data_IF_851351579997
#
_entry.id   IF_851351579997
#
_cell.length_a   1.000
_cell.length_b   1.000
_cell.length_c   1.000
_cell.angle_alpha   90.00
_cell.angle_beta   90.00
_cell.angle_gamma   90.00
#
_symmetry.space_group_name_H-M   'P 1'
#
loop_
_entity.id
_entity.type
_entity.pdbx_description
1 polymer ?
#
# COMPACT_ATOMS: atom_id res chain seq x y z
N UNK A 1 -28.79 -62.67 38.48
CA UNK A 1 -27.84 -61.20 37.86
C UNK A 1 -28.18 -61.00 36.46
N UNK A 2 -29.01 -60.31 35.77
CA UNK A 2 -28.43 -59.15 35.12
C UNK A 2 -28.33 -59.46 33.45
N UNK A 3 -29.38 -59.62 32.88
CA UNK A 3 -29.67 -59.40 31.58
C UNK A 3 -29.46 -58.02 31.16
N UNK A 4 -28.35 -57.95 30.39
CA UNK A 4 -28.25 -56.86 28.98
C UNK A 4 -29.16 -56.56 27.98
N UNK A 5 -29.86 -55.15 28.46
CA UNK A 5 -30.89 -54.46 27.92
C UNK A 5 -29.92 -53.47 26.94
N UNK A 6 -30.12 -53.45 25.86
CA UNK A 6 -29.67 -52.61 24.91
C UNK A 6 -30.90 -51.32 24.89
N UNK A 7 -30.97 -50.31 25.35
CA UNK A 7 -31.62 -49.16 25.65
C UNK A 7 -30.82 -48.23 23.89
N UNK A 8 -31.80 -48.21 22.93
CA UNK A 8 -31.59 -47.25 21.99
C UNK A 8 -32.07 -45.81 22.43
N UNK A 9 -31.15 -44.45 22.49
CA UNK A 9 -32.31 -43.12 22.68
C UNK A 9 -32.13 -42.60 21.29
N UNK A 10 -33.16 -42.61 21.00
CA UNK A 10 -33.87 -41.76 19.91
C UNK A 10 -33.35 -40.26 20.55
N UNK A 11 -32.55 -39.45 19.28
CA UNK A 11 -32.27 -38.17 19.52
C UNK A 11 -33.42 -37.72 18.90
N UNK A 12 -34.35 -37.18 19.79
CA UNK A 12 -35.67 -36.01 19.15
C UNK A 12 -34.72 -34.75 19.26
N UNK A 13 -35.20 -34.32 17.92
CA UNK A 13 -34.92 -32.65 17.78
C UNK A 13 -36.05 -32.33 18.21
N UNK A 14 -35.48 -31.37 18.94
CA UNK A 14 -36.40 -29.95 19.85
C UNK A 14 -35.45 -28.63 19.09
N UNK A 15 -36.45 -27.69 18.87
CA UNK A 15 -36.14 -26.48 18.16
C UNK A 15 -36.26 -25.60 19.52
N UNK A 16 -35.30 -25.02 20.03
CA UNK A 16 -35.33 -23.82 20.92
C UNK A 16 -34.91 -22.74 20.09
N UNK A 17 -35.84 -21.82 19.64
CA UNK A 17 -35.90 -20.37 19.63
C UNK A 17 -34.83 -19.73 20.86
N UNK A 18 -33.81 -19.50 20.39
CA UNK A 18 -32.99 -18.36 21.10
C UNK A 18 -32.67 -17.34 20.35
N UNK A 19 -33.36 -16.42 20.29
CA UNK A 19 -33.05 -15.00 20.05
C UNK A 19 -32.21 -14.46 20.90
N UNK A 20 -30.95 -14.47 20.59
CA UNK A 20 -29.67 -13.94 21.57
C UNK A 20 -29.28 -13.12 20.04
N UNK A 21 -29.81 -11.68 19.97
CA UNK A 21 -29.41 -10.31 19.32
C UNK A 21 -27.77 -10.34 19.61
N UNK A 22 -26.79 -10.99 18.69
CA UNK A 22 -26.10 -10.84 18.80
C UNK A 22 -25.26 -9.43 18.74
N UNK A 23 -24.35 -8.71 19.20
CA UNK A 23 -23.96 -7.78 19.24
C UNK A 23 -23.45 -7.43 17.90
N UNK A 24 -23.77 -6.53 16.55
CA UNK A 24 -23.18 -6.57 15.75
C UNK A 24 -21.38 -6.19 15.87
N UNK A 25 -20.51 -6.95 15.75
CA UNK A 25 -19.28 -7.47 15.56
C UNK A 25 -18.87 -6.00 14.98
N UNK A 26 -18.40 -4.73 14.99
CA UNK A 26 -18.03 -3.86 13.98
C UNK A 26 -17.32 -4.73 13.33
N UNK A 27 -17.39 -4.54 12.06
CA UNK A 27 -16.39 -5.08 10.82
C UNK A 27 -15.29 -4.35 11.01
N UNK A 28 -14.12 -4.39 11.71
CA UNK A 28 -12.91 -4.34 12.08
C UNK A 28 -12.67 -5.60 10.57
N UNK A 29 -11.71 -5.15 9.24
CA UNK A 29 -11.63 -6.05 9.01
C UNK A 29 -10.48 -7.21 9.71
N UNK A 30 -11.07 -8.53 9.52
CA UNK A 30 -11.03 -9.68 9.93
C UNK A 30 -9.53 -10.18 9.58
N UNK A 31 -8.91 -10.37 10.22
CA UNK A 31 -7.23 -10.51 10.21
C UNK A 31 -7.29 -12.25 9.86
N UNK A 32 -8.35 -12.60 9.48
CA UNK A 32 -8.58 -14.35 8.50
C UNK A 32 -8.44 -14.10 7.43
N UNK A 33 -8.62 -12.91 6.53
CA UNK A 33 -8.46 -12.61 5.46
C UNK A 33 -7.07 -12.92 4.60
N UNK A 34 -6.17 -12.33 5.03
CA UNK A 34 -5.22 -12.40 4.39
C UNK A 34 -3.88 -13.79 4.18
N UNK A 35 -4.41 -14.23 4.84
CA UNK A 35 -3.74 -16.34 4.46
C UNK A 35 -3.07 -16.86 3.61
N UNK A 36 -3.29 -16.55 2.49
CA UNK A 36 -2.84 -17.23 1.19
C UNK A 36 -2.06 -16.47 0.66
N UNK A 37 -0.80 -15.32 0.95
CA UNK A 37 -0.14 -14.62 0.01
C UNK A 37 1.31 -14.71 0.98
N UNK A 38 2.21 -15.22 -0.13
CA UNK A 38 3.84 -15.62 0.60
C UNK A 38 4.58 -14.24 0.82
N UNK A 39 5.41 -14.31 1.79
CA UNK A 39 6.06 -12.65 2.18
C UNK A 39 6.70 -12.04 0.96
N UNK A 40 6.91 -12.70 0.19
CA UNK A 40 6.97 -12.04 -1.38
C UNK A 40 6.11 -11.68 -2.07
N UNK A 41 4.93 -11.90 -1.99
CA UNK A 41 3.92 -11.23 -3.08
C UNK A 41 3.68 -10.29 -2.51
N UNK A 42 3.83 -10.53 -0.77
CA UNK A 42 3.17 -8.60 -0.45
C UNK A 42 4.16 -7.62 -0.43
N UNK A 43 5.78 -8.03 -0.43
CA UNK A 43 6.62 -7.35 -0.47
C UNK A 43 6.58 -7.15 -1.77
N UNK A 44 6.21 -7.24 -3.28
CA UNK A 44 6.30 -7.49 -4.09
C UNK A 44 5.11 -5.94 -4.40
N UNK A 45 3.79 -6.71 -4.53
CA UNK A 45 2.87 -5.66 -4.04
C UNK A 45 3.27 -4.09 -3.84
N UNK A 46 3.46 -4.17 -2.38
CA UNK A 46 4.04 -3.46 -1.42
C UNK A 46 5.33 -2.45 -2.83
N UNK A 47 5.88 -2.98 -2.92
CA UNK A 47 7.01 -2.21 -4.22
C UNK A 47 6.47 -2.03 -5.33
N UNK A 48 5.56 -2.64 -5.88
CA UNK A 48 4.71 -2.30 -6.98
C UNK A 48 3.91 -1.30 -6.84
N UNK A 49 2.63 -1.04 -6.17
CA UNK A 49 2.39 0.57 -6.07
C UNK A 49 3.11 1.39 -5.18
N UNK A 50 4.22 1.59 -4.41
CA UNK A 50 5.27 2.28 -4.31
C UNK A 50 6.01 2.98 -5.29
N UNK A 51 5.71 2.31 -6.37
CA UNK A 51 6.33 2.54 -7.73
C UNK A 51 5.28 3.39 -8.47
N UNK A 52 3.83 3.01 -8.37
CA UNK A 52 2.84 3.27 -9.58
C UNK A 52 2.48 4.90 -9.05
N UNK A 53 2.32 5.09 -7.69
CA UNK A 53 2.20 5.89 -6.95
C UNK A 53 3.24 7.25 -7.02
N UNK A 54 3.67 7.95 -7.23
CA UNK A 54 4.18 9.39 -7.01
C UNK A 54 4.39 9.72 -5.85
N UNK A 55 5.77 9.86 -5.34
CA UNK A 55 5.89 10.01 -3.74
C UNK A 55 5.32 11.15 -3.16
N UNK A 56 5.59 12.39 -3.51
CA UNK A 56 4.43 13.40 -3.73
C UNK A 56 3.02 12.52 -3.55
N UNK A 57 2.49 12.48 -4.54
CA UNK A 57 1.36 12.40 -4.74
C UNK A 57 0.57 11.33 -3.23
N UNK A 58 1.51 10.36 -3.26
CA UNK A 58 1.14 8.84 -2.14
C UNK A 58 1.41 9.83 -0.60
N UNK A 59 1.96 10.92 -0.61
CA UNK A 59 1.96 11.67 0.71
C UNK A 59 0.91 12.65 1.03
N UNK A 60 0.70 13.14 -0.13
CA UNK A 60 -0.71 14.10 0.27
C UNK A 60 -2.12 13.38 0.04
N UNK A 61 -1.87 11.60 -0.58
CA UNK A 61 -3.11 11.02 -0.37
C UNK A 61 -3.44 10.78 1.29
N UNK A 62 -2.02 10.54 2.23
CA UNK A 62 -1.99 10.33 3.36
C UNK A 62 -2.45 11.52 4.47
N UNK A 63 -1.81 12.73 3.81
CA UNK A 63 -2.21 13.97 4.96
C UNK A 63 -3.54 14.28 4.38
N UNK A 64 -4.23 13.79 3.32
CA UNK A 64 -5.63 14.37 3.58
C UNK A 64 -6.69 13.42 3.78
N UNK A 65 -6.46 12.32 3.13
CA UNK A 65 -7.12 10.90 4.31
C UNK A 65 -7.02 11.08 5.57
N UNK A 66 -6.34 11.12 6.00
CA UNK A 66 -5.94 11.07 7.35
C UNK A 66 -6.71 11.89 8.30
N UNK A 67 -6.16 13.76 7.67
CA UNK A 67 -7.03 14.78 7.90
C UNK A 67 -8.68 14.34 8.05
N UNK A 68 -8.98 13.82 6.93
CA UNK A 68 -10.32 14.02 6.87
C UNK A 68 -11.32 12.89 8.19
N UNK A 69 -10.54 12.03 8.53
CA UNK A 69 -10.97 10.99 9.77
C UNK A 69 -10.11 11.61 10.83
N UNK A 70 -9.99 12.98 10.99
CA UNK A 70 -9.58 13.56 12.15
C UNK A 70 -8.09 12.56 13.07
N UNK A 71 -7.25 12.18 12.19
CA UNK A 71 -5.89 11.68 13.02
C UNK A 71 -4.97 12.95 12.85
N UNK A 72 -3.49 13.09 13.89
CA UNK A 72 -2.77 13.96 14.25
C UNK A 72 -2.36 13.98 13.01
N UNK A 73 -2.23 15.61 12.71
CA UNK A 73 -1.52 16.04 11.59
C UNK A 73 0.09 15.95 11.35
N UNK A 74 0.67 14.79 12.40
CA UNK A 74 2.21 14.26 11.94
C UNK A 74 1.76 12.94 11.86
N UNK A 75 0.82 12.33 12.30
CA UNK A 75 0.59 10.74 11.40
C UNK A 75 1.23 10.44 10.00
N UNK A 76 0.24 11.59 9.39
CA UNK A 76 0.78 11.38 7.41
C UNK A 76 1.87 11.00 7.31
N UNK A 77 3.01 12.45 7.52
CA UNK A 77 4.52 12.01 7.65
C UNK A 77 5.06 11.10 8.23
N UNK A 78 4.63 10.84 9.44
CA UNK A 78 5.62 9.70 10.05
C UNK A 78 5.11 8.30 9.23
N UNK A 79 4.22 8.10 8.72
CA UNK A 79 3.47 6.41 8.01
C UNK A 79 4.23 6.99 6.89
N UNK A 80 4.38 7.73 5.97
CA UNK A 80 5.06 8.03 4.84
C UNK A 80 6.64 7.81 4.80
N UNK A 81 7.07 8.19 6.25
CA UNK A 81 8.43 8.68 6.59
C UNK A 81 9.05 6.60 6.70
N UNK A 82 7.85 6.18 7.22
CA UNK A 82 7.78 4.71 7.57
C UNK A 82 8.09 3.56 6.82
N UNK A 83 6.95 4.37 5.66
CA UNK A 83 6.43 3.23 3.98
C UNK A 83 8.10 3.11 3.20
N UNK A 84 8.71 4.25 3.34
CA UNK A 84 10.19 5.13 2.55
C UNK A 84 10.99 3.76 3.48
N UNK A 85 10.95 3.47 4.66
CA UNK A 85 12.24 3.12 5.74
C UNK A 85 11.52 1.19 5.23
N UNK A 86 10.48 1.03 4.96
CA UNK A 86 9.89 -0.30 4.88
C UNK A 86 10.65 -1.10 3.62
N UNK A 87 10.40 -0.07 2.21
CA UNK A 87 11.17 -0.02 1.10
C UNK A 87 12.51 -0.57 1.38
N UNK A 88 13.18 0.38 1.74
CA UNK A 88 14.54 0.18 2.51
C UNK A 88 15.00 -0.81 2.50
N UNK A 89 14.27 -1.43 3.55
CA UNK A 89 14.53 -2.43 4.74
C UNK A 89 14.87 -3.64 3.63
N UNK A 90 13.46 -3.99 3.01
CA UNK A 90 13.23 -5.22 2.04
C UNK A 90 14.16 -5.02 0.82
N UNK A 91 14.63 -3.92 0.43
CA UNK A 91 15.90 -4.01 -0.51
C UNK A 91 17.14 -4.90 0.23
N UNK A 92 17.61 -4.32 1.42
CA UNK A 92 18.47 -4.53 2.09
C UNK A 92 18.57 -6.22 3.04
N UNK A 93 17.66 -6.66 3.76
CA UNK A 93 16.97 -8.00 4.36
C UNK A 93 15.89 -9.09 3.91
N UNK A 94 15.64 -8.26 2.98
CA UNK A 94 14.51 -9.80 2.61
C UNK A 94 15.44 -10.77 2.33
N UNK A 95 14.75 -12.11 2.46
CA UNK A 95 15.04 -13.14 2.61
C UNK A 95 15.59 -14.31 1.32
N UNK A 96 15.30 -13.23 0.04
CA UNK A 96 15.28 -13.69 -1.83
C UNK A 96 16.14 -12.88 -2.39
N UNK A 97 16.26 -13.11 -3.16
CA UNK A 97 17.46 -11.77 -4.29
C UNK A 97 15.67 -10.81 -4.58
N UNK A 98 15.66 -9.90 -4.61
CA UNK A 98 14.80 -8.70 -4.71
C UNK A 98 14.96 -8.37 -6.34
N UNK A 99 16.49 -8.48 -6.98
CA UNK A 99 16.42 -8.38 -8.57
C UNK A 99 15.07 -8.29 -9.50
N UNK A 100 13.91 -9.32 -9.02
CA UNK A 100 12.82 -9.54 -9.75
C UNK A 100 11.50 -8.52 -9.60
N UNK A 101 12.29 -7.50 -8.52
CA UNK A 101 10.80 -6.68 -8.23
C UNK A 101 11.25 -5.67 -9.78
N UNK A 102 12.68 -5.43 -9.51
CA UNK A 102 12.75 -4.31 -11.07
C UNK A 102 12.52 -4.86 -12.45
N UNK A 103 12.41 -5.99 -12.97
CA UNK A 103 11.53 -6.49 -13.46
C UNK A 103 10.35 -5.59 -14.05
N UNK A 104 10.14 -4.76 -14.70
CA UNK A 104 8.62 -3.46 -14.55
C UNK A 104 7.69 -3.77 -15.53
N UNK A 105 6.83 -4.94 -14.98
CA UNK A 105 5.23 -5.11 -15.72
C UNK A 105 4.55 -4.38 -14.38
N UNK A 106 4.17 -3.37 -14.59
CA UNK A 106 3.18 -2.95 -13.54
C UNK A 106 1.79 -2.35 -14.12
N UNK A 107 1.59 -3.56 -15.71
CA UNK A 107 0.44 -3.25 -16.62
C UNK A 107 -0.88 -3.90 -15.75
N UNK A 108 -0.66 -4.84 -14.44
CA UNK A 108 -1.84 -5.42 -13.88
C UNK A 108 -2.23 -4.04 -13.01
N UNK A 109 -1.53 -3.12 -12.46
CA UNK A 109 -1.85 -1.58 -11.81
C UNK A 109 -2.23 -0.34 -12.68
N UNK A 110 -2.33 -1.28 -13.89
CA UNK A 110 -3.16 0.18 -15.04
C UNK A 110 -4.47 0.16 -14.60
N UNK A 111 -4.94 2.07 -14.67
CA UNK A 111 -6.42 1.86 -14.56
C UNK A 111 -6.93 2.07 -12.78
N UNK A 112 -5.88 1.39 -12.44
CA UNK A 112 -5.97 1.50 -11.20
C UNK A 112 -6.33 3.04 -10.19
N UNK A 113 -7.29 3.34 -9.56
CA UNK A 113 -7.46 4.67 -9.43
C UNK A 113 -6.59 5.21 -7.67
N UNK A 114 -5.72 6.09 -7.19
CA UNK A 114 -5.45 6.41 -5.94
C UNK A 114 -6.35 5.72 -4.99
N UNK A 115 -7.55 5.79 -4.67
CA UNK A 115 -7.91 4.80 -3.31
C UNK A 115 -7.92 3.39 -3.96
N UNK A 116 -7.81 2.75 -5.21
CA UNK A 116 -7.34 1.32 -5.11
C UNK A 116 -6.38 0.84 -4.74
N UNK A 117 -4.81 1.61 -5.19
CA UNK A 117 -3.45 2.02 -5.25
C UNK A 117 -3.58 2.00 -3.97
N UNK A 118 -4.24 2.95 -2.87
CA UNK A 118 -4.05 2.93 -1.16
C UNK A 118 -4.27 2.13 -0.56
N UNK A 119 -5.88 1.14 -0.95
CA UNK A 119 -6.04 0.25 -0.81
C UNK A 119 -4.99 -1.33 -0.76
N UNK A 120 -4.36 -1.41 -1.78
CA UNK A 120 -3.47 -2.76 -1.84
C UNK A 120 -2.49 -2.10 -1.06
N UNK A 121 -1.96 -0.93 -0.92
CA UNK A 121 -0.79 -0.06 -0.08
C UNK A 121 -0.92 -0.70 1.32
N UNK A 122 -2.11 -0.74 1.88
CA UNK A 122 -2.52 -1.07 3.31
C UNK A 122 -2.40 -2.34 3.62
N UNK A 123 -3.06 -3.06 2.55
CA UNK A 123 -3.37 -4.88 2.49
C UNK A 123 -1.83 -5.37 2.38
N UNK A 124 -0.66 -4.72 1.82
CA UNK A 124 0.69 -5.48 1.71
C UNK A 124 0.85 -5.22 2.93
N UNK A 125 0.82 -4.27 3.36
CA UNK A 125 2.02 -3.58 4.63
C UNK A 125 1.04 -4.53 5.97
N UNK A 126 0.01 -5.11 6.22
CA UNK A 126 -0.53 -5.86 6.92
C UNK A 126 -0.29 -7.84 6.43
N UNK A 127 -0.32 -7.77 5.36
CA UNK A 127 0.33 -9.05 4.88
C UNK A 127 1.55 -9.30 5.72
N UNK A 128 2.81 -8.39 5.23
CA UNK A 128 3.83 -8.73 5.77
C UNK A 128 4.24 -8.57 6.84
N UNK A 129 3.43 -7.67 7.86
CA UNK A 129 3.74 -7.58 9.23
C UNK A 129 2.83 -9.13 10.04
N UNK A 130 2.09 -10.03 9.06
CA UNK A 130 1.09 -10.59 9.92
C UNK A 130 2.53 -12.09 9.23
N UNK A 131 2.67 -12.56 8.36
CA UNK A 131 3.81 -12.97 8.26
C UNK A 131 5.22 -13.16 8.65
N UNK A 132 5.77 -11.62 8.67
CA UNK A 132 6.86 -11.50 9.97
C UNK A 132 6.83 -11.68 10.83
N UNK A 133 5.40 -11.35 11.71
CA UNK A 133 5.17 -11.41 13.17
C UNK A 133 5.04 -13.59 13.36
N UNK A 134 4.42 -14.23 12.29
CA UNK A 134 4.61 -15.52 12.11
C UNK A 134 5.68 -16.40 11.98
N UNK A 135 6.49 -15.43 11.46
CA UNK A 135 8.28 -15.84 11.10
C UNK A 135 8.38 -15.66 12.16
N UNK A 136 8.58 -14.57 12.96
CA UNK A 136 9.56 -14.54 14.34
C UNK A 136 9.20 -15.15 15.57
N UNK A 137 7.93 -15.86 15.78
CA UNK A 137 7.49 -17.12 16.41
C UNK A 137 8.21 -18.00 16.27
N UNK A 138 8.36 -18.33 14.94
CA UNK A 138 8.08 -19.89 14.45
C UNK A 138 9.97 -20.17 14.34
N UNK A 139 10.60 -19.00 13.87
CA UNK A 139 12.18 -19.21 13.79
C UNK A 139 12.71 -18.94 15.23
N UNK A 140 12.38 -18.38 15.69
CA UNK A 140 12.47 -18.29 17.54
C UNK A 140 12.24 -19.63 18.09
N UNK A 141 11.42 -19.89 17.89
CA UNK A 141 11.47 -21.44 18.88
C UNK A 141 11.64 -22.59 18.21
N UNK A 142 11.86 -22.57 16.80
CA UNK A 142 12.56 -23.53 16.19
C UNK A 142 14.02 -23.84 16.64
N UNK A 143 14.84 -22.24 16.35
CA UNK A 143 16.03 -22.64 16.61
C UNK A 143 16.53 -23.24 18.28
N UNK A 144 15.48 -23.00 19.29
CA UNK A 144 15.97 -23.19 20.51
C UNK A 144 15.27 -24.56 20.85
N UNK A 145 15.09 -25.56 19.65
CA UNK A 145 14.08 -26.51 20.36
C UNK A 145 14.03 -27.88 19.59
N UNK A 146 14.36 -27.19 18.01
CA UNK A 146 14.36 -28.55 17.17
C UNK A 146 16.15 -28.98 16.62
N UNK A 147 15.81 -30.46 16.52
CA UNK A 147 16.87 -31.11 16.15
C UNK A 147 17.13 -31.50 14.76
N UNK A 148 15.88 -30.52 13.85
CA UNK A 148 15.82 -30.96 12.21
C UNK A 148 16.10 -29.41 12.20
N UNK A 149 16.44 -28.69 12.51
CA UNK A 149 16.16 -27.22 11.99
C UNK A 149 16.03 -26.72 10.77
N UNK A 150 16.96 -27.26 9.45
CA UNK A 150 17.38 -27.06 8.29
C UNK A 150 15.75 -27.73 7.97
N UNK A 151 15.54 -28.64 7.62
CA UNK A 151 14.52 -29.03 7.20
C UNK A 151 12.74 -28.29 7.25
N UNK A 152 13.03 -28.22 8.56
CA UNK A 152 11.60 -27.37 9.56
C UNK A 152 11.55 -25.76 8.60
N UNK A 153 12.77 -25.35 8.56
CA UNK A 153 13.10 -24.18 8.41
C UNK A 153 12.41 -24.17 6.49
N UNK A 154 13.08 -25.03 6.11
CA UNK A 154 13.00 -25.21 4.62
C UNK A 154 11.80 -25.24 3.99
N UNK A 155 10.86 -25.94 4.82
CA UNK A 155 9.67 -26.19 4.56
C UNK A 155 8.60 -24.97 5.26
N UNK A 156 9.30 -24.51 6.20
CA UNK A 156 8.41 -23.14 6.26
C UNK A 156 8.91 -21.65 5.02
N UNK A 157 9.90 -21.87 4.46
CA UNK A 157 10.45 -20.89 4.17
C UNK A 157 9.79 -20.64 2.79
N UNK A 158 9.02 -22.25 2.59
CA UNK A 158 8.60 -22.43 0.74
C UNK A 158 6.84 -22.65 1.19
N UNK A 159 6.51 -22.15 2.33
CA UNK A 159 5.04 -22.49 2.49
C UNK A 159 4.43 -20.95 2.77
N UNK A 160 5.47 -20.11 3.24
CA UNK A 160 4.94 -18.65 3.85
C UNK A 160 6.31 -17.51 3.42
N UNK A 161 7.20 -17.84 2.80
CA UNK A 161 8.13 -16.75 2.25
C UNK A 161 8.04 -16.48 1.10
N UNK A 162 8.81 -17.37 0.28
CA UNK A 162 9.26 -17.49 -1.05
C UNK A 162 9.30 -19.30 -1.76
N UNK A 163 8.08 -19.30 -2.89
CA UNK A 163 8.25 -20.50 -3.45
C UNK A 163 9.49 -21.18 -4.52
N UNK A 164 10.26 -19.95 -4.65
CA UNK A 164 11.38 -20.66 -5.45
C UNK A 164 12.43 -21.70 -4.40
N UNK A 165 12.40 -22.65 -4.66
CA UNK A 165 13.37 -23.39 -3.86
C UNK A 165 14.67 -23.04 -4.00
N UNK A 166 14.99 -22.91 -4.93
CA UNK A 166 16.32 -22.09 -5.13
C UNK A 166 17.34 -21.60 -4.03
N UNK A 167 15.95 -20.29 -4.15
CA UNK A 167 16.04 -19.00 -3.22
C UNK A 167 16.64 -19.34 -1.78
N UNK A 168 16.34 -20.51 -1.29
CA UNK A 168 16.45 -20.85 0.01
C UNK A 168 17.53 -20.63 0.86
N UNK A 169 17.29 -20.00 1.94
CA UNK A 169 18.78 -19.44 2.60
C UNK A 169 18.85 -19.59 3.87
N UNK A 170 19.05 -20.08 4.65
CA UNK A 170 18.83 -20.40 6.03
C UNK A 170 19.17 -19.04 7.14
N UNK A 171 20.34 -18.61 6.85
CA UNK A 171 20.76 -17.65 7.62
C UNK A 171 19.88 -16.18 6.99
N UNK A 172 20.10 -15.85 6.11
CA UNK A 172 18.97 -14.76 5.67
C UNK A 172 17.72 -15.08 6.24
N UNK A 173 16.55 -16.02 6.26
CA UNK A 173 15.55 -16.07 6.78
C UNK A 173 15.78 -16.29 8.41
N UNK A 174 17.05 -16.62 9.37
CA UNK A 174 17.12 -16.20 10.94
C UNK A 174 17.45 -14.69 10.84
N UNK A 175 18.17 -14.03 9.31
CA UNK A 175 18.43 -12.34 9.71
C UNK A 175 17.38 -11.90 9.75
N UNK A 176 16.37 -12.35 8.81
CA UNK A 176 14.86 -12.03 8.50
C UNK A 176 14.40 -11.35 9.95
N UNK A 177 14.39 -12.74 10.76
CA UNK A 177 13.89 -12.76 12.17
C UNK A 177 14.52 -11.95 13.05
N UNK A 178 15.67 -11.81 13.21
CA UNK A 178 16.56 -10.53 14.07
C UNK A 178 16.28 -8.74 13.67
N UNK A 179 16.06 -8.77 12.10
CA UNK A 179 15.90 -7.95 11.80
C UNK A 179 14.65 -7.29 12.08
N UNK A 180 13.95 -8.13 11.98
CA UNK A 180 12.62 -7.82 12.00
C UNK A 180 11.72 -7.44 13.42
N UNK A 181 12.75 -8.39 14.78
CA UNK A 181 12.53 -8.57 16.21
C UNK A 181 12.99 -6.68 16.62
N UNK A 182 14.19 -6.64 15.88
CA UNK A 182 14.96 -5.74 16.45
C UNK A 182 14.96 -4.31 15.54
N UNK A 183 14.75 -3.84 14.58
CA UNK A 183 14.96 -3.00 13.61
C UNK A 183 13.77 -2.70 12.86
N UNK A 184 12.66 -3.25 12.83
CA UNK A 184 11.77 -3.24 11.60
C UNK A 184 10.27 -2.34 12.25
N UNK A 185 11.06 -0.82 13.45
CA UNK A 185 10.20 -0.48 13.73
C UNK A 185 9.61 0.30 12.92
N UNK A 186 10.17 0.35 11.55
CA UNK A 186 9.41 1.05 10.10
C UNK A 186 8.08 0.37 9.75
N UNK A 187 8.00 -1.24 9.85
CA UNK A 187 6.65 -1.86 9.52
C UNK A 187 5.91 -1.79 10.56
N UNK A 188 5.65 -2.26 11.74
CA UNK A 188 4.92 -1.55 13.01
C UNK A 188 4.58 -0.55 13.07
N UNK A 189 5.50 0.78 12.68
CA UNK A 189 4.90 2.32 12.84
C UNK A 189 3.62 2.51 11.70
N UNK A 190 4.28 1.96 10.07
CA UNK A 190 3.44 1.99 9.34
C UNK A 190 2.05 1.02 9.33
N UNK A 191 2.31 -0.18 10.10
CA UNK A 191 0.91 -0.73 10.14
C UNK A 191 0.00 -0.28 11.13
N UNK A 192 0.67 0.26 12.47
CA UNK A 192 -0.11 1.58 13.62
C UNK A 192 -0.50 2.15 12.92
N UNK A 193 -0.46 3.07 12.00
CA UNK A 193 -0.76 4.48 11.73
C UNK A 193 -2.17 3.91 10.77
N UNK A 194 -1.58 2.77 9.55
CA UNK A 194 -2.63 3.11 9.05
C UNK A 194 -3.66 2.20 9.83
N UNK A 195 -3.97 1.05 10.56
CA UNK A 195 -4.73 0.52 11.39
C UNK A 195 -5.36 1.69 12.06
N UNK A 196 -5.08 2.41 12.89
CA UNK A 196 -5.40 3.61 13.04
C UNK A 196 -6.37 4.93 12.21
N UNK A 197 -5.87 4.79 10.76
CA UNK A 197 -6.65 5.41 9.78
C UNK A 197 -7.97 4.43 9.79
N UNK A 198 -7.67 3.07 9.24
CA UNK A 198 -9.00 2.09 9.29
C UNK A 198 -10.02 2.51 10.82
N UNK A 199 -9.01 1.85 11.65
CA UNK A 199 -10.15 2.32 13.07
C UNK A 199 -11.07 3.61 13.18
N UNK A 200 -10.60 4.78 12.61
CA UNK A 200 -11.11 6.33 12.48
C UNK A 200 -12.30 6.03 11.61
N UNK A 201 -11.30 6.02 10.12
CA UNK A 201 -12.16 6.19 8.82
C UNK A 201 -13.84 4.98 9.38
N UNK A 202 -13.92 3.74 10.13
CA UNK A 202 -15.31 2.85 10.49
C UNK A 202 -15.76 3.81 11.68
N UNK A 203 -15.12 4.37 12.19
CA UNK A 203 -16.03 5.53 12.99
C UNK A 203 -16.86 6.45 12.23
N UNK A 204 -16.35 7.27 11.28
CA UNK A 204 -17.13 8.19 9.97
C UNK A 204 -17.79 7.69 9.02
N UNK A 205 -19.30 7.65 9.26
CA UNK A 205 -19.88 7.36 9.12
C UNK A 205 -19.92 8.18 7.38
N UNK A 206 -19.71 9.42 7.01
CA UNK A 206 -19.63 10.19 5.79
C UNK A 206 -18.21 10.03 5.27
N UNK A 207 -17.64 9.15 5.89
CA UNK A 207 -16.11 9.53 5.19
C UNK A 207 -16.18 8.98 3.58
N UNK A 208 -15.63 9.75 3.05
CA UNK A 208 -15.28 9.31 1.18
C UNK A 208 -13.64 9.66 1.05
N UNK A 209 -12.94 8.57 0.24
CA UNK A 209 -11.58 9.05 -0.27
C UNK A 209 -11.25 10.39 -0.77
N UNK A 210 -10.01 11.03 -0.07
CA UNK A 210 -10.38 12.23 -0.83
C UNK A 210 -8.88 12.35 -2.03
N UNK A 211 -9.26 12.50 -3.05
CA UNK A 211 -8.04 12.01 -4.22
C UNK A 211 -7.48 13.50 -4.76
N UNK A 212 -6.71 13.77 -3.73
CA UNK A 212 -5.51 14.68 -3.89
C UNK A 212 -5.41 15.12 -5.59
N UNK A 213 -6.26 16.62 -6.24
CA UNK A 213 -5.99 16.90 -7.33
C UNK A 213 -4.42 17.31 -7.61
N UNK A 214 -3.45 16.42 -8.48
CA UNK A 214 -2.10 16.83 -8.77
C UNK A 214 -1.84 18.65 -9.32
N UNK A 215 -2.48 19.38 -8.44
CA UNK A 215 -2.46 20.63 -8.98
C UNK A 215 -1.50 21.63 -8.44
N UNK A 216 -0.07 21.39 -8.60
CA UNK A 216 0.96 22.41 -8.10
C UNK A 216 0.43 23.77 -8.91
N UNK A 217 -0.85 24.35 -8.05
CA UNK A 217 -0.93 25.73 -8.67
C UNK A 217 -0.02 26.89 -7.94
N UNK A 218 0.54 27.73 -8.58
CA UNK A 218 1.44 29.11 -8.21
C UNK A 218 0.53 29.55 -7.40
N UNK A 219 1.11 30.09 -6.43
CA UNK A 219 0.79 31.57 -5.71
C UNK A 219 0.31 32.27 -6.12
N UNK A 220 -0.88 32.81 -6.97
CA UNK A 220 -1.38 34.08 -7.36
C UNK A 220 -1.44 35.07 -6.44
N UNK A 221 -0.90 36.20 -6.48
CA UNK A 221 -0.95 36.97 -5.61
C UNK A 221 -2.38 37.30 -5.68
N UNK A 222 -2.95 38.00 -4.36
CA UNK A 222 -4.30 38.40 -4.37
C UNK A 222 -3.96 39.77 -5.10
N UNK A 223 -5.35 40.47 -5.25
CA UNK A 223 -4.89 42.05 -5.26
C UNK A 223 -5.61 42.52 -4.51
N UNK A 224 -5.00 43.91 -4.09
CA UNK A 224 -5.29 44.37 -2.43
C UNK A 224 -6.05 45.59 -3.52
N UNK A 225 -7.52 45.92 -3.09
CA UNK A 225 -7.94 46.83 -3.62
C UNK A 225 -7.65 48.46 -3.45
N UNK A 226 -7.44 49.46 -4.13
CA UNK A 226 -6.86 50.50 -4.10
C UNK A 226 -8.06 51.26 -5.08
N UNK A 227 -8.62 52.03 -4.75
CA UNK A 227 -9.59 53.02 -5.71
C UNK A 227 -8.75 54.39 -5.77
N UNK A 228 -8.62 55.36 -6.47
CA UNK A 228 -9.04 56.69 -7.49
C UNK A 228 -8.53 57.34 -8.42
N UNK A 229 -9.44 57.40 -9.18
CA UNK A 229 -9.36 58.75 -10.23
C UNK A 229 -8.44 59.33 -11.27
N UNK A 230 -8.57 58.93 -12.47
CA UNK A 230 -8.64 60.45 -12.93
C UNK A 230 -8.69 60.70 -15.26
N UNK A 231 -9.85 60.48 -15.74
CA UNK A 231 -9.88 61.05 -16.55
C UNK A 231 -9.20 60.54 -17.92
N UNK A 232 -10.26 60.02 -19.33
CA UNK A 232 -9.48 59.57 -20.85
C UNK A 232 -9.99 61.08 -21.34
N UNK A 233 -10.21 61.83 -22.47
CA UNK A 233 -9.85 60.89 -23.84
C UNK A 233 -9.16 60.83 -25.25
N UNK A 234 -9.33 60.82 -26.25
CA UNK A 234 -9.56 59.23 -26.91
C UNK A 234 -8.92 59.14 -28.63
N UNK A 235 -8.86 57.42 -28.59
CA UNK A 235 -8.83 57.06 -30.07
C UNK A 235 -7.58 56.85 -30.86
N UNK A 236 -7.07 55.72 -31.90
CA UNK A 236 -8.97 54.96 -32.93
C UNK A 236 -8.03 53.49 -32.57
N UNK A 237 -8.58 52.23 -33.36
CA UNK A 237 -8.83 51.31 -33.00
C UNK A 237 -8.24 49.97 -34.01
N UNK A 238 -8.30 48.60 -34.17
CA UNK A 238 -8.47 48.05 -34.57
C UNK A 238 -8.69 46.27 -33.60
N UNK A 239 -9.79 45.29 -34.55
CA UNK A 239 -10.13 44.17 -34.08
C UNK A 239 -9.45 43.45 -34.79
N UNK A 240 -9.27 41.78 -34.97
CA UNK A 240 -9.17 40.46 -33.64
C UNK A 240 -8.86 39.64 -34.07
N UNK A 241 -7.86 38.94 -32.95
CA UNK A 241 -7.93 36.96 -32.90
C UNK A 241 -7.00 36.50 -34.37
N UNK A 242 -6.76 35.22 -34.28
CA UNK A 242 -7.10 34.39 -33.85
C UNK A 242 -6.45 33.85 -33.12
N UNK A 243 -6.61 32.68 -31.97
CA UNK A 243 -6.21 31.61 -30.76
C UNK A 243 -4.97 30.96 -31.95
N UNK A 244 -3.89 30.45 -31.51
CA UNK A 244 -2.84 29.98 -31.84
C UNK A 244 -2.27 28.60 -30.51
N UNK A 245 -2.95 27.84 -30.52
CA UNK A 245 -2.09 26.73 -29.53
C UNK A 245 -0.78 26.38 -29.56
N UNK A 246 0.40 27.14 -29.29
CA UNK A 246 1.55 26.25 -29.29
C UNK A 246 1.72 25.61 -28.16
N UNK A 247 1.87 24.34 -28.02
CA UNK A 247 2.69 23.02 -27.41
C UNK A 247 4.23 23.63 -27.82
N UNK A 248 4.95 23.51 -26.68
CA UNK A 248 6.14 23.32 -26.88
C UNK A 248 6.69 22.17 -26.06
N UNK A 249 6.78 20.89 -26.34
CA UNK A 249 7.65 19.68 -25.94
C UNK A 249 8.89 20.26 -26.89
N UNK A 250 10.63 20.38 -26.33
CA UNK A 250 11.48 19.75 -26.67
C UNK A 250 11.85 20.48 -27.76
N UNK A 251 11.73 21.77 -27.70
CA UNK A 251 12.82 22.75 -28.90
C UNK A 251 12.70 22.21 -30.23
N UNK A 252 12.31 21.37 -30.47
CA UNK A 252 12.53 20.74 -32.10
C UNK A 252 10.61 21.47 -33.09
N UNK A 253 11.41 22.78 -34.01
CA UNK A 253 10.25 22.90 -34.97
C UNK A 253 10.81 21.89 -35.98
N UNK A 254 9.59 21.58 -36.64
CA UNK A 254 9.10 20.76 -38.16
C UNK A 254 9.77 20.65 -38.76
N UNK A 255 10.58 21.94 -39.28
CA UNK A 255 11.33 22.16 -40.17
C UNK A 255 12.43 21.33 -40.69
N UNK A 256 13.12 20.60 -40.04
CA UNK A 256 14.26 19.74 -39.99
C UNK A 256 14.48 18.52 -40.45
N UNK A 257 12.91 17.27 -40.86
CA UNK A 257 13.15 16.14 -40.74
C UNK A 257 13.00 15.86 -42.22
N UNK A 258 13.25 16.66 -43.31
CA UNK A 258 13.49 16.34 -44.87
C UNK A 258 14.83 16.00 -44.99
N UNK A 259 16.01 16.05 -44.37
CA UNK A 259 17.20 15.91 -44.35
C UNK A 259 17.77 14.70 -44.64
N UNK A 260 17.05 13.63 -43.79
CA UNK A 260 17.73 11.90 -43.64
C UNK A 260 17.42 11.14 -44.45
N UNK A 261 16.98 11.54 -45.42
CA UNK A 261 16.14 10.07 -46.67
C UNK A 261 16.97 9.80 -47.53
N UNK A 262 18.33 10.42 -47.98
CA UNK A 262 18.87 10.33 -49.04
C UNK A 262 20.35 9.91 -48.82
N UNK A 263 20.89 9.12 -47.69
CA UNK A 263 22.18 8.91 -47.36
C UNK A 263 22.11 7.37 -47.64
N UNK A 264 21.02 6.52 -47.99
CA UNK A 264 21.50 5.11 -47.99
C UNK A 264 21.31 4.88 -49.33
N UNK A 265 22.32 5.11 -50.32
CA UNK A 265 22.39 4.25 -51.55
C UNK A 265 23.83 3.24 -51.15
#
# INVERSE_FOLDING_TARGET
MVSFNIITVALCSTLLNYTLASPQEKNVPSKHAYGSHLLFDDMKLFYDVMRSIDESMLKNILEKNFEAVGMEATSATKTHDALKAVKQLIKTDAPFNTSDFDTLDLEYLSGQSNEELFKLLIEAIYGMEIIIDKTNSYVGESVKHSNNLDSELRKYYWDNIYDDQSEYNKDKLINLYKAFITDSGALRNASEELTKFDTKKAQKEDYRFINPSSTSEPESPSPSSGETTAAQPPKPAETPKPTGSSFTYGGLTVATLCYFVLSAF
#
